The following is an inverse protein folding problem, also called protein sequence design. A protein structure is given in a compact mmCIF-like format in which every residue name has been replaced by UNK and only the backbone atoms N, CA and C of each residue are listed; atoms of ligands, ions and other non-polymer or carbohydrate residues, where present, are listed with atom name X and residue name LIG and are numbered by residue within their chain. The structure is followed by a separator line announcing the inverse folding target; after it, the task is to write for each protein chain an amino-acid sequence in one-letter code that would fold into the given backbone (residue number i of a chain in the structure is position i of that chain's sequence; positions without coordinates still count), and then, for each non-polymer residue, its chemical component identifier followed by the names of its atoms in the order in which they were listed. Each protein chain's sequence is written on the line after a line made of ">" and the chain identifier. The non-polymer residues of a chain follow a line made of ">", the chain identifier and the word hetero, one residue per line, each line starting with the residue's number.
data_IF_342496775231
#
_entry.id   IF_342496775231
#
_cell.length_a   1.000
_cell.length_b   1.000
_cell.length_c   1.000
_cell.angle_alpha   90.00
_cell.angle_beta   90.00
_cell.angle_gamma   90.00
#
_symmetry.space_group_name_H-M   'P 1'
#
loop_
_entity.id
_entity.type
_entity.pdbx_description
1 polymer ?
#
# COMPACT_ATOMS: atom_id res chain seq x y z
N UNK A 1 -19.02 -22.57 -39.48
CA UNK A 1 -18.53 -21.40 -38.85
C UNK A 1 -19.38 -21.15 -38.12
N UNK A 2 -18.97 -21.01 -36.14
CA UNK A 2 -19.06 -20.67 -35.29
C UNK A 2 -19.25 -21.98 -34.16
N UNK A 3 -18.67 -23.04 -34.23
CA UNK A 3 -18.56 -23.73 -33.09
C UNK A 3 -17.33 -23.45 -32.63
N UNK A 4 -16.69 -22.29 -31.71
CA UNK A 4 -15.19 -22.51 -31.04
C UNK A 4 -14.79 -21.03 -30.30
N UNK A 5 -15.81 -20.48 -29.87
CA UNK A 5 -15.27 -19.14 -28.50
C UNK A 5 -15.92 -19.48 -27.33
N UNK A 6 -16.56 -20.48 -27.00
CA UNK A 6 -16.97 -20.56 -25.45
C UNK A 6 -16.41 -21.56 -24.32
N UNK A 7 -14.94 -21.81 -24.64
CA UNK A 7 -14.44 -22.81 -23.47
C UNK A 7 -12.81 -22.09 -22.93
N UNK A 8 -12.71 -20.77 -23.17
CA UNK A 8 -11.48 -20.45 -22.44
C UNK A 8 -10.91 -18.97 -21.50
N UNK A 9 -11.94 -18.40 -21.61
CA UNK A 9 -11.45 -16.78 -21.72
C UNK A 9 -12.34 -15.70 -20.40
N UNK A 10 -13.13 -16.66 -19.77
CA UNK A 10 -13.28 -16.02 -18.18
C UNK A 10 -13.24 -16.68 -16.98
N UNK A 11 -12.16 -16.61 -17.01
CA UNK A 11 -11.28 -16.83 -15.64
C UNK A 11 -10.89 -15.71 -14.97
N UNK A 12 -11.66 -14.75 -14.53
CA UNK A 12 -11.72 -13.29 -14.07
C UNK A 12 -10.61 -13.32 -13.45
N UNK A 13 -8.66 -12.61 -13.84
CA UNK A 13 -8.05 -12.72 -12.57
C UNK A 13 -8.79 -11.51 -11.75
N UNK A 14 -8.87 -12.55 -10.22
CA UNK A 14 -8.48 -11.95 -9.07
C UNK A 14 -7.47 -10.64 -9.34
N UNK A 15 -7.74 -9.34 -9.42
CA UNK A 15 -6.26 -8.29 -9.60
C UNK A 15 -6.32 -8.59 -7.97
N UNK A 16 -6.00 -9.49 -6.94
CA UNK A 16 -4.46 -8.93 -6.38
C UNK A 16 -3.87 -8.08 -6.64
N UNK A 17 -4.30 -6.71 -6.41
CA UNK A 17 -3.43 -5.59 -5.82
C UNK A 17 -2.61 -6.36 -5.82
N UNK A 18 -1.34 -6.67 -6.48
CA UNK A 18 -0.13 -6.53 -6.31
C UNK A 18 0.87 -5.66 -5.40
N UNK A 19 0.85 -5.63 -4.30
CA UNK A 19 1.52 -4.81 -3.49
C UNK A 19 2.41 -4.34 -4.39
N UNK A 20 2.66 -2.97 -4.26
CA UNK A 20 4.17 -2.54 -5.17
C UNK A 20 5.33 -3.58 -5.13
N UNK A 21 6.23 -4.00 -5.84
CA UNK A 21 7.03 -4.51 -5.71
C UNK A 21 8.08 -3.95 -4.78
N UNK A 22 7.96 -4.38 -3.65
CA UNK A 22 9.14 -3.28 -2.46
C UNK A 22 10.16 -3.99 -2.20
N UNK A 23 11.23 -3.04 -2.30
CA UNK A 23 12.69 -4.01 -2.40
C UNK A 23 12.91 -4.72 -0.68
N UNK A 24 13.54 -5.35 -0.32
CA UNK A 24 13.79 -6.35 0.95
C UNK A 24 14.75 -5.51 1.60
N UNK A 25 13.91 -5.29 2.54
CA UNK A 25 14.26 -4.03 3.48
C UNK A 25 15.18 -4.68 4.50
N UNK A 26 16.49 -4.21 5.25
CA UNK A 26 17.02 -4.34 6.28
C UNK A 26 16.08 -4.94 7.54
N UNK A 27 16.70 -5.89 8.53
CA UNK A 27 15.76 -6.42 9.44
C UNK A 27 15.44 -5.15 10.96
N UNK A 28 15.96 -4.06 10.71
CA UNK A 28 15.74 -3.19 11.37
C UNK A 28 14.61 -2.16 10.92
N UNK A 29 13.97 -2.27 9.51
CA UNK A 29 13.33 -1.17 9.04
C UNK A 29 12.05 -2.32 8.60
N UNK A 30 10.72 -1.77 8.73
CA UNK A 30 9.57 -2.26 8.44
C UNK A 30 8.60 -1.44 7.68
N UNK A 31 8.19 -1.80 6.45
CA UNK A 31 6.83 -1.18 5.74
C UNK A 31 5.85 -0.69 6.65
N UNK A 32 5.22 0.42 6.72
CA UNK A 32 3.82 1.00 7.03
C UNK A 32 3.34 1.33 5.70
N UNK A 33 1.81 1.56 5.85
CA UNK A 33 1.28 1.90 4.82
C UNK A 33 0.49 3.36 5.12
N UNK A 34 0.26 4.50 4.59
CA UNK A 34 -0.70 5.76 5.13
C UNK A 34 -1.65 5.91 4.04
N UNK A 35 -2.77 6.17 4.48
CA UNK A 35 -4.16 6.23 3.62
C UNK A 35 -4.71 5.14 3.70
N UNK A 36 -6.22 5.81 3.19
CA UNK A 36 -7.55 4.52 2.87
C UNK A 36 -6.60 3.43 2.06
N UNK A 37 -6.20 3.74 1.00
CA UNK A 37 -5.61 2.43 -0.16
C UNK A 37 -4.63 1.84 0.14
N UNK A 38 -3.63 2.14 1.21
CA UNK A 38 -2.19 1.47 1.21
C UNK A 38 -1.75 2.16 -0.18
N UNK A 39 -1.76 3.25 -0.80
CA UNK A 39 -1.18 3.91 -1.88
C UNK A 39 0.19 4.65 -1.29
N UNK A 40 0.39 5.17 -0.30
CA UNK A 40 1.74 5.32 0.31
C UNK A 40 3.02 4.70 1.30
N UNK A 41 3.31 3.97 0.87
CA UNK A 41 3.88 2.89 1.89
C UNK A 41 5.26 4.06 2.08
N UNK A 42 5.25 3.95 3.63
CA UNK A 42 7.09 4.85 4.07
C UNK A 42 7.76 3.51 4.94
N UNK A 43 8.37 3.63 4.92
CA UNK A 43 9.43 2.98 5.42
C UNK A 43 9.61 3.63 7.57
N UNK A 44 9.36 2.67 8.23
CA UNK A 44 9.90 2.98 9.56
C UNK A 44 10.80 2.44 10.38
N UNK A 45 11.34 2.55 11.29
CA UNK A 45 12.21 1.45 11.95
C UNK A 45 11.36 0.59 12.48
N UNK A 46 12.00 -0.04 12.41
CA UNK A 46 10.77 -1.99 13.05
C UNK A 46 11.75 -2.40 14.69
N UNK A 47 12.46 -1.14 15.38
CA UNK A 47 12.61 -1.16 16.73
C UNK A 47 12.24 0.03 17.60
N UNK A 48 10.93 0.38 16.87
CA UNK A 48 10.54 1.37 17.74
C UNK A 48 8.92 0.72 18.43
N UNK A 49 9.38 1.23 19.88
CA UNK A 49 7.32 0.42 20.60
C UNK A 49 6.35 1.31 19.63
N UNK A 50 5.29 0.54 20.39
CA UNK A 50 3.97 0.53 19.60
C UNK A 50 3.43 2.16 19.69
N UNK A 51 4.09 3.17 20.76
CA UNK A 51 3.50 4.29 20.86
C UNK A 51 4.16 5.34 20.73
N UNK A 52 5.67 5.05 20.20
CA UNK A 52 6.19 5.63 19.09
C UNK A 52 6.00 5.33 17.66
N UNK A 53 5.44 4.14 17.64
CA UNK A 53 5.32 4.01 16.26
C UNK A 53 3.45 4.89 15.58
N UNK A 54 3.11 4.83 16.87
CA UNK A 54 1.73 5.62 16.92
C UNK A 54 1.80 6.70 16.74
N UNK A 55 2.68 7.41 17.17
CA UNK A 55 3.52 9.14 17.42
C UNK A 55 3.53 9.14 15.68
N UNK A 56 4.92 8.61 15.37
CA UNK A 56 5.40 8.61 13.89
C UNK A 56 3.80 8.56 13.04
N UNK A 57 2.84 7.81 13.13
CA UNK A 57 1.92 7.50 11.98
C UNK A 57 1.13 8.19 11.95
N UNK A 58 0.96 8.81 13.17
CA UNK A 58 0.17 10.06 13.52
C UNK A 58 0.54 11.65 12.76
N UNK A 59 1.96 11.47 13.33
CA UNK A 59 2.82 12.70 12.25
C UNK A 59 3.10 12.63 10.97
N UNK A 60 3.31 11.60 10.55
CA UNK A 60 3.51 11.07 9.24
C UNK A 60 2.08 11.00 8.47
N UNK A 61 0.81 10.62 8.80
CA UNK A 61 -0.44 11.09 8.32
C UNK A 61 -0.78 12.64 7.95
N UNK A 62 -0.48 13.54 9.49
CA UNK A 62 -1.25 14.79 9.34
C UNK A 62 -0.14 15.88 8.39
N UNK A 63 1.23 15.38 8.51
CA UNK A 63 2.04 15.73 6.98
C UNK A 63 1.92 15.38 5.87
N UNK A 64 1.65 14.03 5.83
CA UNK A 64 0.83 13.26 3.93
C UNK A 64 -0.77 14.25 3.59
N UNK A 65 -1.77 14.33 5.22
CA UNK A 65 -3.27 14.57 4.85
C UNK A 65 -3.10 15.95 4.44
N UNK A 66 -2.49 16.92 4.93
CA UNK A 66 -1.79 18.27 4.06
C UNK A 66 -1.31 18.55 3.10
N UNK A 67 -1.26 17.82 2.53
CA UNK A 67 -0.73 17.72 1.02
C UNK A 67 -2.33 17.30 0.26
N UNK A 68 -3.29 16.77 0.79
CA UNK A 68 -4.72 16.25 0.54
C UNK A 68 -5.80 18.43 0.25
N UNK A 69 -5.06 19.32 0.57
CA UNK A 69 -6.03 20.82 0.69
C UNK A 69 -5.71 21.26 -0.35
N UNK A 70 -4.89 20.98 -1.48
CA UNK A 70 -4.66 21.70 -2.96
C UNK A 70 -5.64 21.94 -4.30
N UNK A 71 -6.71 21.41 -4.05
CA UNK A 71 -7.55 21.29 -5.20
C UNK A 71 -9.04 21.04 -4.92
N UNK A 72 -9.42 22.90 -4.52
CA UNK A 72 -10.14 23.39 -5.18
C UNK A 72 -9.93 25.16 -4.77
#
# INVERSE_FOLDING_TARGET
>A
FLQQLEDDLEETPKVVEKPPDLKELPPNWKYVFLGDEFTKPIVISSVLTPLEEEGLLREAKAVNDGFSENLN
#
